data_IF_089690987052
#
_entry.id   IF_089690987052
#
_cell.length_a   1.000
_cell.length_b   1.000
_cell.length_c   1.000
_cell.angle_alpha   90.00
_cell.angle_beta   90.00
_cell.angle_gamma   90.00
#
_symmetry.space_group_name_H-M   'P 1'
#
loop_
_entity.id
_entity.type
_entity.pdbx_description
1 polymer ?
#
# COMPACT_ATOMS: atom_id res chain seq x y z
N UNK A 1 -13.44 -19.74 -5.70
CA UNK A 1 -12.16 -20.19 -5.26
C UNK A 1 -11.98 -19.43 -3.38
N UNK A 2 -12.33 -20.33 -2.65
CA UNK A 2 -12.53 -20.08 -1.06
C UNK A 2 -11.35 -19.64 -0.88
N UNK A 3 -11.09 -18.61 -0.67
CA UNK A 3 -9.40 -17.95 -0.19
C UNK A 3 -9.30 -18.90 1.50
N UNK A 4 -7.90 -19.12 1.54
CA UNK A 4 -7.48 -20.06 2.94
C UNK A 4 -7.68 -19.33 3.90
N UNK A 5 -8.28 -18.03 4.34
CA UNK A 5 -8.62 -17.32 5.47
C UNK A 5 -9.48 -17.78 5.83
N UNK A 6 -11.43 -17.85 5.01
CA UNK A 6 -12.62 -18.11 5.08
C UNK A 6 -12.53 -19.34 5.79
N UNK A 7 -11.94 -20.57 5.02
CA UNK A 7 -11.74 -21.89 4.97
C UNK A 7 -11.47 -22.07 6.78
N UNK A 8 -10.48 -21.32 6.89
CA UNK A 8 -9.38 -21.78 8.27
C UNK A 8 -10.93 -20.84 9.73
N UNK A 9 -11.43 -19.71 9.33
CA UNK A 9 -12.70 -19.52 10.04
C UNK A 9 -14.03 -20.11 10.19
N UNK A 10 -14.01 -20.68 9.46
CA UNK A 10 -14.98 -21.95 9.36
C UNK A 10 -14.62 -23.06 10.03
N UNK A 11 -13.21 -23.74 9.64
CA UNK A 11 -13.26 -24.71 11.24
C UNK A 11 -12.96 -24.41 12.15
N UNK A 12 -12.62 -23.14 12.27
CA UNK A 12 -12.64 -22.89 13.72
C UNK A 12 -13.89 -22.63 14.46
N UNK A 13 -14.87 -22.03 13.68
CA UNK A 13 -16.16 -21.54 14.20
C UNK A 13 -16.77 -22.93 14.51
N UNK A 14 -17.06 -23.87 13.76
CA UNK A 14 -17.80 -25.34 14.12
C UNK A 14 -16.61 -26.07 14.45
N UNK A 15 -15.49 -26.32 14.50
CA UNK A 15 -14.82 -27.57 15.13
C UNK A 15 -14.14 -27.65 16.58
N UNK A 16 -13.73 -25.82 16.62
CA UNK A 16 -12.67 -25.61 17.74
C UNK A 16 -13.59 -24.67 18.34
N UNK A 17 -14.68 -23.68 18.23
CA UNK A 17 -15.16 -22.41 19.03
C UNK A 17 -16.06 -23.19 20.06
N UNK A 18 -15.94 -22.79 21.26
CA UNK A 18 -16.96 -23.50 22.88
C UNK A 18 -16.16 -25.09 23.20
N UNK A 19 -14.92 -25.61 22.76
CA UNK A 19 -14.68 -27.09 22.73
C UNK A 19 -13.57 -26.59 23.70
N UNK A 20 -13.05 -27.72 24.77
CA UNK A 20 -12.27 -27.67 25.47
C UNK A 20 -10.64 -28.30 24.35
N UNK A 21 -9.66 -28.01 24.77
CA UNK A 21 -8.35 -28.36 23.65
C UNK A 21 -8.48 -30.02 23.24
N UNK A 22 -8.84 -30.53 24.69
CA UNK A 22 -8.79 -32.11 24.41
C UNK A 22 -10.09 -32.70 23.59
N UNK A 23 -11.41 -32.31 23.61
CA UNK A 23 -12.23 -32.55 22.67
C UNK A 23 -11.72 -31.85 21.05
N UNK A 24 -11.31 -30.99 21.11
CA UNK A 24 -11.56 -30.10 19.92
C UNK A 24 -10.03 -30.95 18.99
N UNK A 25 -9.28 -31.40 19.64
CA UNK A 25 -8.33 -32.63 18.97
C UNK A 25 -9.16 -33.37 18.38
N UNK A 26 -10.55 -33.99 19.50
CA UNK A 26 -11.14 -35.07 18.57
C UNK A 26 -12.06 -34.61 17.91
N UNK A 27 -12.29 -33.47 17.92
CA UNK A 27 -13.20 -32.93 16.71
C UNK A 27 -12.86 -32.42 15.38
N UNK A 28 -11.56 -33.79 15.07
CA UNK A 28 -10.96 -33.36 13.39
C UNK A 28 -11.81 -33.47 12.15
N UNK A 29 -12.00 -32.77 11.34
CA UNK A 29 -12.83 -32.90 9.84
C UNK A 29 -11.88 -34.08 9.08
N UNK A 30 -12.27 -34.78 8.77
CA UNK A 30 -11.96 -36.13 8.03
C UNK A 30 -11.12 -35.13 6.93
N UNK A 31 -11.33 -34.32 5.94
CA UNK A 31 -10.43 -33.50 4.98
C UNK A 31 -8.80 -33.28 5.47
N UNK A 32 -8.93 -32.67 7.17
CA UNK A 32 -8.09 -31.99 7.91
C UNK A 32 -6.88 -32.95 8.21
N UNK A 33 -5.59 -33.02 7.34
CA UNK A 33 -4.69 -33.61 8.00
C UNK A 33 -4.20 -33.68 9.56
N UNK A 34 -4.05 -35.19 10.39
CA UNK A 34 -4.02 -34.79 12.17
C UNK A 34 -2.82 -33.80 12.13
N UNK A 35 -1.53 -33.73 12.19
CA UNK A 35 -0.57 -32.93 12.12
C UNK A 35 -1.09 -31.26 11.98
N UNK A 36 -1.78 -31.24 11.08
CA UNK A 36 -1.97 -29.58 10.23
C UNK A 36 -3.16 -29.42 11.55
N UNK A 37 -4.21 -30.47 12.05
CA UNK A 37 -5.43 -29.96 12.56
C UNK A 37 -4.84 -29.62 14.01
N UNK A 38 -3.45 -30.53 14.46
CA UNK A 38 -2.76 -30.51 15.82
C UNK A 38 -2.92 -29.00 15.93
N UNK A 39 -1.56 -28.85 15.25
CA UNK A 39 -1.16 -27.38 14.78
C UNK A 39 -2.41 -26.32 14.80
N UNK A 40 -3.44 -25.83 14.16
CA UNK A 40 -4.43 -25.61 14.44
C UNK A 40 -4.75 -24.94 15.62
N UNK A 41 -5.30 -26.60 16.52
CA UNK A 41 -5.41 -26.02 17.37
C UNK A 41 -5.08 -25.38 18.45
N UNK A 42 -3.71 -25.70 18.69
CA UNK A 42 -2.34 -25.32 19.26
C UNK A 42 -2.39 -24.17 19.02
N UNK A 43 -2.57 -23.43 17.75
CA UNK A 43 -2.28 -22.03 17.41
C UNK A 43 -3.36 -21.14 17.73
N UNK A 44 -4.73 -21.79 18.02
CA UNK A 44 -5.98 -21.06 18.48
C UNK A 44 -5.90 -21.27 20.06
N UNK A 45 -5.42 -22.25 20.52
CA UNK A 45 -5.44 -22.39 21.97
C UNK A 45 -4.22 -20.93 22.16
N UNK A 46 -2.96 -20.64 22.10
CA UNK A 46 -2.19 -19.77 22.22
C UNK A 46 -2.79 -18.64 22.81
N UNK A 47 -2.26 -18.25 24.12
CA UNK A 47 -2.61 -17.47 25.41
C UNK A 47 -2.56 -15.86 23.64
N UNK A 48 -1.57 -16.31 23.55
CA UNK A 48 -0.89 -14.68 22.62
C UNK A 48 -1.91 -14.44 22.14
N UNK A 49 -2.33 -15.28 20.68
CA UNK A 49 -3.42 -15.00 19.84
C UNK A 49 -5.04 -15.15 20.36
N UNK A 50 -4.82 -15.67 21.28
CA UNK A 50 -6.50 -15.42 21.78
C UNK A 50 -6.42 -13.58 22.39
N UNK A 51 -5.50 -13.20 23.00
CA UNK A 51 -5.54 -11.45 23.61
C UNK A 51 -5.12 -10.83 22.36
N UNK A 52 -4.60 -11.23 20.80
CA UNK A 52 -4.88 -10.52 20.11
C UNK A 52 -5.81 -10.22 19.20
N UNK A 53 -6.80 -11.45 19.27
CA UNK A 53 -7.90 -11.95 18.62
C UNK A 53 -9.04 -10.97 19.58
N UNK A 54 -9.16 -10.89 20.87
CA UNK A 54 -9.97 -10.24 21.62
C UNK A 54 -9.59 -8.37 21.05
N UNK A 55 -8.66 -8.62 21.26
CA UNK A 55 -8.13 -7.00 21.11
C UNK A 55 -8.71 -6.37 19.78
N UNK A 56 -8.46 -7.60 18.76
CA UNK A 56 -8.61 -6.94 17.23
C UNK A 56 -10.65 -7.21 17.52
N UNK A 57 -11.28 -7.91 18.17
CA UNK A 57 -12.75 -8.10 18.53
C UNK A 57 -13.00 -6.77 19.13
N UNK A 58 -12.68 -6.10 20.11
CA UNK A 58 -12.82 -5.00 20.69
C UNK A 58 -12.07 -3.71 19.58
N UNK A 59 -11.38 -3.67 18.94
CA UNK A 59 -10.57 -2.76 18.38
C UNK A 59 -12.04 -2.64 17.51
N UNK A 60 -12.78 -3.92 16.60
CA UNK A 60 -13.50 -3.84 15.69
C UNK A 60 -14.80 -3.38 15.72
N UNK A 61 -15.32 -3.91 17.17
CA UNK A 61 -16.17 -2.99 18.30
C UNK A 61 -16.01 -1.83 17.77
N UNK A 62 -15.15 -1.09 18.55
CA UNK A 62 -14.91 0.23 18.54
C UNK A 62 -15.02 1.00 16.93
N UNK A 63 -15.02 0.48 15.97
CA UNK A 63 -14.80 0.95 14.66
C UNK A 63 -16.02 1.73 14.40
N UNK A 64 -16.16 3.03 14.22
CA UNK A 64 -17.17 3.86 13.76
C UNK A 64 -17.41 4.70 12.82
N UNK A 65 -16.21 4.34 11.80
CA UNK A 65 -16.29 4.09 10.24
C UNK A 65 -15.85 2.56 9.61
N UNK A 66 -17.02 2.05 9.13
CA UNK A 66 -16.66 1.14 8.31
C UNK A 66 -16.23 0.65 7.17
N UNK A 67 -15.44 0.04 6.14
CA UNK A 67 -15.18 -0.05 4.86
C UNK A 67 -16.69 -0.29 4.49
N UNK A 68 -17.23 -0.20 2.98
CA UNK A 68 -17.98 -0.60 2.34
C UNK A 68 -17.40 -0.66 1.31
N UNK A 69 -16.60 -0.74 0.58
CA UNK A 69 -15.17 -0.88 -0.54
C UNK A 69 -14.98 -2.62 -0.86
N UNK A 70 -15.63 -3.46 0.38
CA UNK A 70 -16.66 -5.04 -0.08
C UNK A 70 -14.70 -5.42 -0.26
N UNK A 71 -14.32 -6.33 -1.06
CA UNK A 71 -12.96 -7.02 -1.47
C UNK A 71 -12.08 -6.14 -1.62
N UNK A 72 -12.27 -4.97 -2.33
CA UNK A 72 -11.14 -4.48 -2.84
C UNK A 72 -10.33 -3.30 -1.62
N UNK A 73 -8.89 -3.00 -1.39
CA UNK A 73 -8.38 -2.17 -1.01
C UNK A 73 -8.81 -0.84 -1.28
N UNK A 74 -8.89 -0.31 -0.23
CA UNK A 74 -8.83 1.22 -0.85
C UNK A 74 -7.84 1.77 -1.85
N UNK A 75 -6.40 1.51 -1.38
CA UNK A 75 -5.36 1.90 -2.44
C UNK A 75 -5.55 1.39 -4.07
N UNK A 76 -6.10 0.05 -4.18
CA UNK A 76 -6.69 -0.77 -5.29
C UNK A 76 -7.59 -0.15 -5.70
N UNK A 77 -8.72 0.21 -5.05
CA UNK A 77 -9.86 1.38 -5.62
C UNK A 77 -9.29 2.96 -6.22
N UNK A 78 -8.60 3.38 -5.32
CA UNK A 78 -7.48 4.87 -5.92
C UNK A 78 -7.02 4.26 -7.38
N UNK A 79 -6.08 3.05 -7.71
CA UNK A 79 -5.59 3.33 -9.00
C UNK A 79 -6.34 2.69 -10.02
N UNK A 80 -7.31 1.53 -9.42
CA UNK A 80 -8.20 0.76 -10.49
C UNK A 80 -9.32 1.25 -11.23
N UNK A 81 -10.05 2.87 -10.24
CA UNK A 81 -10.95 3.56 -10.42
C UNK A 81 -10.93 4.57 -10.48
N UNK A 82 -10.52 5.02 -9.50
CA UNK A 82 -10.44 6.79 -9.47
C UNK A 82 -9.89 7.13 -10.31
N UNK A 83 -7.99 6.94 -10.41
CA UNK A 83 -7.25 7.90 -10.91
C UNK A 83 -7.81 7.56 -12.74
N UNK A 84 -8.32 5.98 -13.27
CA UNK A 84 -8.48 5.76 -14.56
C UNK A 84 -9.84 6.69 -14.80
N UNK A 85 -10.86 6.95 -14.00
CA UNK A 85 -11.90 8.39 -14.15
C UNK A 85 -11.15 9.74 -14.48
N UNK A 86 -10.40 10.30 -14.14
CA UNK A 86 -10.01 11.31 -13.49
C UNK A 86 -8.67 11.50 -15.03
N UNK A 87 -8.57 10.72 -16.07
CA UNK A 87 -7.35 10.51 -16.88
C UNK A 87 -8.67 10.59 -18.07
N UNK A 88 -9.88 9.91 -18.16
CA UNK A 88 -10.50 9.46 -19.03
C UNK A 88 -11.94 9.77 -18.73
N UNK A 89 -12.67 11.52 -19.17
CA UNK A 89 -13.50 11.30 -19.02
C UNK A 89 -14.75 10.96 -20.11
N UNK A 90 -14.53 9.98 -20.90
CA UNK A 90 -15.40 9.53 -21.64
C UNK A 90 -15.18 8.17 -22.32
N UNK A 91 -15.73 7.31 -21.26
CA UNK A 91 -16.26 6.26 -22.02
C UNK A 91 -17.00 5.37 -20.39
N UNK A 92 -18.19 5.93 -20.52
CA UNK A 92 -19.63 5.11 -20.01
C UNK A 92 -20.27 4.90 -20.91
N UNK A 93 -20.69 4.04 -21.50
CA UNK A 93 -21.57 2.78 -22.35
C UNK A 93 -22.40 3.92 -23.18
N UNK A 94 -22.35 3.66 -24.62
CA UNK A 94 -23.22 4.24 -25.42
C UNK A 94 -24.52 3.11 -25.34
N UNK A 95 -25.86 3.17 -24.88
CA UNK A 95 -26.97 3.43 -25.26
C UNK A 95 -27.39 3.95 -26.60
N UNK A 96 -27.64 3.69 -27.91
CA UNK A 96 -27.84 4.64 -28.83
C UNK A 96 -29.18 4.45 -29.25
N UNK A 97 -30.12 5.44 -27.89
CA UNK A 97 -31.53 5.88 -27.72
C UNK A 97 -31.94 6.50 -26.89
N UNK A 98 -31.03 7.69 -26.86
CA UNK A 98 -32.17 8.89 -26.64
C UNK A 98 -31.88 10.33 -27.44
N UNK A 99 -32.33 11.13 -28.28
CA UNK A 99 -32.17 12.05 -28.74
C UNK A 99 -33.30 13.31 -28.09
N UNK A 100 -32.33 14.21 -27.53
CA UNK A 100 -32.81 15.42 -26.72
C UNK A 100 -31.42 16.06 -26.27
N UNK A 101 -31.47 17.74 -26.82
CA UNK A 101 -31.26 18.33 -26.63
C UNK A 101 -29.57 19.30 -25.87
N UNK A 102 -28.63 20.17 -26.23
CA UNK A 102 -27.95 20.53 -26.01
C UNK A 102 -27.75 21.35 -25.16
N UNK A 103 -26.93 20.67 -23.90
CA UNK A 103 -26.04 21.59 -23.34
C UNK A 103 -25.18 20.82 -21.87
N UNK A 104 -24.34 19.74 -22.79
CA UNK A 104 -23.13 18.62 -21.77
C UNK A 104 -21.54 19.61 -22.85
N UNK A 105 -21.36 20.96 -22.48
CA UNK A 105 -20.29 21.48 -22.36
C UNK A 105 -20.27 22.41 -21.14
N UNK A 106 -19.38 22.02 -20.22
CA UNK A 106 -18.94 23.35 -18.80
C UNK A 106 -19.46 22.68 -17.33
N UNK A 107 -19.62 21.26 -17.49
CA UNK A 107 -19.60 20.78 -15.83
C UNK A 107 -19.06 19.33 -16.10
N UNK A 108 -17.70 19.31 -15.98
CA UNK A 108 -17.00 18.27 -15.50
C UNK A 108 -16.97 18.30 -14.23
N UNK A 109 -17.89 18.12 -13.36
CA UNK A 109 -17.97 17.42 -11.83
C UNK A 109 -16.61 17.34 -11.63
N UNK A 110 -15.38 18.27 -11.30
CA UNK A 110 -14.36 18.28 -10.56
C UNK A 110 -14.45 17.87 -9.34
N UNK A 111 -14.82 16.66 -8.74
CA UNK A 111 -15.32 16.02 -7.50
C UNK A 111 -13.45 15.47 -7.55
N UNK A 112 -13.02 16.09 -6.27
CA UNK A 112 -11.70 15.71 -6.48
C UNK A 112 -11.75 14.23 -6.28
N UNK A 113 -10.45 13.60 -6.47
CA UNK A 113 -10.16 12.56 -6.20
C UNK A 113 -10.39 11.83 -5.00
N UNK A 114 -10.04 12.39 -4.02
CA UNK A 114 -10.18 12.19 -2.53
C UNK A 114 -12.06 12.26 -1.95
N UNK A 115 -12.58 12.98 -2.68
CA UNK A 115 -14.00 12.79 -2.23
C UNK A 115 -14.54 11.83 -2.66
N UNK A 116 -14.08 11.48 -3.93
CA UNK A 116 -14.64 10.04 -4.68
C UNK A 116 -14.34 8.83 -4.24
N UNK A 117 -13.06 9.04 -3.56
CA UNK A 117 -12.65 8.27 -3.32
C UNK A 117 -13.19 7.80 -1.71
N UNK A 118 -13.36 8.68 -0.46
CA UNK A 118 -13.94 8.64 0.35
C UNK A 118 -15.48 7.69 0.22
N UNK A 119 -16.25 8.58 -0.84
CA UNK A 119 -18.02 8.10 -1.10
C UNK A 119 -17.66 6.75 -1.64
N UNK A 120 -16.43 6.43 -2.25
CA UNK A 120 -16.37 4.71 -3.04
C UNK A 120 -16.18 3.79 -2.19
N UNK A 121 -15.21 4.63 -1.03
CA UNK A 121 -14.93 3.50 0.19
C UNK A 121 -15.81 3.45 1.31
N UNK A 122 -16.52 4.51 1.37
CA UNK A 122 -17.33 4.58 3.04
C UNK A 122 -18.84 4.65 2.60
N UNK A 123 -19.48 5.16 1.47
CA UNK A 123 -20.62 4.78 1.39
C UNK A 123 -21.27 3.24 0.94
N UNK A 124 -22.38 2.63 1.97
CA UNK A 124 -22.74 1.56 1.85
C UNK A 124 -23.57 1.23 0.07
N UNK A 125 -24.05 0.15 0.28
CA UNK A 125 -24.81 -0.42 -1.42
C UNK A 125 -26.07 0.40 -1.05
N UNK A 126 -26.68 0.48 -0.06
CA UNK A 126 -28.03 1.56 0.33
C UNK A 126 -28.12 2.66 -0.11
N UNK A 127 -26.88 3.07 -0.31
CA UNK A 127 -26.42 4.19 -0.30
C UNK A 127 -26.25 5.25 1.04
N UNK A 128 -26.56 4.73 2.15
CA UNK A 128 -26.34 5.11 3.34
C UNK A 128 -24.57 5.09 3.82
N UNK A 129 -24.51 5.78 5.03
CA UNK A 129 -23.06 6.06 5.36
C UNK A 129 -23.27 5.81 7.25
N UNK A 130 -22.64 5.79 7.42
CA UNK A 130 -21.87 5.66 9.31
C UNK A 130 -21.65 7.22 9.44
N UNK A 131 -22.57 7.13 10.59
CA UNK A 131 -22.64 8.77 11.15
C UNK A 131 -21.30 10.01 11.29
N UNK A 132 -20.13 8.91 11.48
CA UNK A 132 -18.95 9.60 11.23
C UNK A 132 -18.43 10.15 9.89
N UNK A 133 -18.70 8.78 8.91
CA UNK A 133 -18.34 8.68 7.78
C UNK A 133 -19.04 10.19 7.18
N UNK A 134 -20.31 10.43 7.46
CA UNK A 134 -20.90 11.41 6.85
C UNK A 134 -20.55 12.97 7.19
N UNK A 135 -20.41 12.73 8.41
CA UNK A 135 -19.88 14.23 8.77
C UNK A 135 -18.09 14.16 8.56
N UNK A 136 -17.64 13.28 8.07
CA UNK A 136 -15.89 13.24 7.47
C UNK A 136 -16.04 13.89 5.82
N UNK A 137 -17.40 13.20 5.08
CA UNK A 137 -17.71 13.26 3.66
C UNK A 137 -17.65 15.39 3.53
N UNK A 138 -18.79 15.52 4.85
CA UNK A 138 -19.06 16.96 4.86
C UNK A 138 -17.59 17.94 4.83
N UNK A 139 -16.97 17.04 6.12
CA UNK A 139 -15.58 18.21 5.76
C UNK A 139 -15.12 18.16 4.71
N UNK A 140 -14.76 17.20 3.73
CA UNK A 140 -14.02 17.10 2.73
C UNK A 140 -14.42 17.84 1.60
N UNK A 141 -15.80 17.85 1.81
CA UNK A 141 -16.56 19.54 0.21
C UNK A 141 -16.07 20.35 0.75
N UNK A 142 -16.35 20.59 2.26
CA UNK A 142 -16.09 21.92 2.78
C UNK A 142 -14.43 22.25 2.65
N UNK A 143 -13.58 21.37 2.78
CA UNK A 143 -11.96 21.72 2.12
C UNK A 143 -12.07 21.91 0.89
N UNK A 144 -12.49 21.50 0.30
CA UNK A 144 -12.26 21.53 -1.80
C UNK A 144 -12.78 22.93 -1.81
N UNK A 145 -14.30 23.48 -1.42
CA UNK A 145 -14.40 24.67 -1.59
C UNK A 145 -14.03 25.51 -1.09
N UNK A 146 -13.36 25.54 0.68
CA UNK A 146 -12.64 26.65 0.91
C UNK A 146 -11.20 26.26 0.03
N UNK A 147 -10.58 25.53 -0.19
CA UNK A 147 -9.38 25.66 -1.25
C UNK A 147 -9.80 26.67 -2.71
N UNK A 148 -10.68 26.37 -3.30
CA UNK A 148 -11.38 26.63 -4.61
C UNK A 148 -11.67 28.62 -4.28
N UNK A 149 -12.32 28.73 -3.16
CA UNK A 149 -12.26 30.13 -2.85
C UNK A 149 -10.80 30.74 -2.51
N UNK A 150 -10.01 30.04 -2.15
CA UNK A 150 -8.77 30.88 -1.81
C UNK A 150 -7.32 31.02 -2.73
N UNK A 151 -7.63 30.06 -3.53
CA UNK A 151 -6.44 29.77 -4.51
C UNK A 151 -6.68 29.40 -6.17
N UNK A 152 -8.17 29.65 -5.95
CA UNK A 152 -8.71 29.44 -7.56
C UNK A 152 -9.16 28.14 -8.20
N UNK A 153 -8.48 27.14 -7.54
CA UNK A 153 -8.14 25.86 -7.68
C UNK A 153 -7.96 24.39 -6.83
N UNK A 154 -8.71 23.61 -6.41
CA UNK A 154 -7.80 22.61 -5.53
C UNK A 154 -6.82 21.79 -6.09
N UNK A 155 -5.53 22.31 -5.54
CA UNK A 155 -4.08 21.62 -5.25
C UNK A 155 -3.65 20.80 -4.51
N UNK A 156 -4.72 19.98 -3.63
CA UNK A 156 -4.79 18.85 -2.56
C UNK A 156 -3.93 17.95 -2.67
N UNK A 157 -3.00 17.45 -2.36
CA UNK A 157 -2.63 15.87 -2.88
C UNK A 157 -3.62 15.15 -2.11
N UNK A 158 -4.23 13.86 -2.94
CA UNK A 158 -5.05 12.61 -1.70
C UNK A 158 -4.38 12.77 -0.23
N UNK A 159 -2.72 12.63 -0.41
CA UNK A 159 -2.58 11.68 1.27
C UNK A 159 -3.02 13.80 2.44
N UNK A 160 -2.65 14.73 1.26
CA UNK A 160 -2.73 15.58 2.19
C UNK A 160 -4.28 15.93 2.58
N UNK A 161 -4.68 16.07 1.71
CA UNK A 161 -6.53 16.02 2.21
C UNK A 161 -6.82 15.50 3.42
N UNK A 162 -6.50 13.96 3.05
CA UNK A 162 -6.90 12.30 4.07
C UNK A 162 -5.92 13.13 5.74
N UNK A 163 -4.94 14.22 5.93
CA UNK A 163 -4.12 14.26 6.52
C UNK A 163 -4.44 15.37 7.57
N UNK A 164 -5.19 16.64 6.65
CA UNK A 164 -6.02 17.68 7.12
C UNK A 164 -7.40 17.41 7.96
N UNK A 165 -8.15 15.85 7.17
CA UNK A 165 -9.58 15.83 7.87
C UNK A 165 -9.75 14.66 8.98
N UNK A 166 -8.77 13.49 8.37
CA UNK A 166 -8.41 12.61 9.56
C UNK A 166 -7.71 12.64 10.31
N UNK A 167 -6.88 14.03 10.44
CA UNK A 167 -5.18 14.02 11.60
C UNK A 167 -4.27 13.01 10.96
N UNK A 168 -3.78 12.81 11.42
CA UNK A 168 -2.36 11.46 11.48
C UNK A 168 -2.87 10.97 12.81
N UNK A 169 -2.55 9.36 12.29
CA UNK A 169 -2.86 8.44 13.19
C UNK A 169 -2.05 7.76 13.60
N UNK A 170 -1.39 7.46 14.74
CA UNK A 170 0.03 6.35 14.79
C UNK A 170 -0.77 5.17 14.33
N UNK A 171 -0.24 4.20 13.61
CA UNK A 171 -0.42 3.05 12.91
C UNK A 171 -1.06 1.74 12.10
N UNK A 172 -1.84 3.30 10.96
CA UNK A 172 -2.73 2.71 10.33
C UNK A 172 -1.68 2.17 9.06
N UNK A 173 -0.66 1.89 9.15
CA UNK A 173 0.10 1.21 8.11
C UNK A 173 -0.10 -0.29 7.78
N UNK A 174 -0.70 -1.13 8.80
CA UNK A 174 -1.43 -2.57 8.60
C UNK A 174 -2.42 -3.12 7.40
N UNK A 175 -2.23 -3.55 6.32
CA UNK A 175 -2.93 -3.94 5.66
C UNK A 175 -2.30 -4.58 4.39
N UNK A 176 -0.59 -4.93 4.08
CA UNK A 176 -0.42 -4.94 2.56
C UNK A 176 0.57 -6.32 2.81
N UNK A 177 -0.03 -7.19 3.82
CA UNK A 177 0.76 -9.00 3.69
C UNK A 177 0.10 -9.99 4.03
N UNK A 178 0.44 -11.13 3.27
CA UNK A 178 -0.67 -12.30 3.65
C UNK A 178 -0.19 -12.72 4.90
N UNK A 179 -1.27 -12.92 5.98
CA UNK A 179 -1.24 -13.26 7.50
C UNK A 179 -0.45 -14.53 7.21
N UNK A 180 0.49 -15.11 8.70
CA UNK A 180 0.61 -16.11 8.87
C UNK A 180 0.13 -17.42 8.01
N UNK A 181 0.68 -17.75 7.33
CA UNK A 181 0.67 -19.17 6.38
C UNK A 181 1.33 -20.40 7.31
N UNK A 182 0.45 -21.42 7.13
CA UNK A 182 0.88 -22.54 7.45
C UNK A 182 2.38 -23.04 6.57
N UNK A 183 3.60 -23.29 7.08
CA UNK A 183 5.18 -23.61 6.50
C UNK A 183 4.18 -24.20 5.42
N UNK A 184 4.57 -24.09 3.87
CA UNK A 184 4.24 -24.88 2.36
C UNK A 184 5.45 -26.20 2.57
N UNK A 185 4.86 -27.37 2.69
CA UNK A 185 6.40 -28.25 2.24
C UNK A 185 6.52 -28.03 0.67
N UNK A 186 7.59 -27.36 -0.13
CA UNK A 186 7.58 -27.56 -1.42
C UNK A 186 8.86 -26.73 -2.24
N UNK A 187 9.83 -27.82 -2.98
CA UNK A 187 10.82 -26.89 -3.24
C UNK A 187 11.12 -25.13 -3.80
N UNK A 188 10.19 -24.41 -3.83
CA UNK A 188 9.67 -22.96 -4.45
C UNK A 188 10.64 -22.26 -3.44
N UNK A 189 10.31 -22.37 -2.34
CA UNK A 189 11.00 -21.75 -1.19
C UNK A 189 12.42 -21.57 -1.24
N UNK A 190 13.30 -22.53 -1.32
CA UNK A 190 14.36 -23.10 -1.14
C UNK A 190 14.97 -22.73 -2.77
N UNK A 191 14.33 -22.85 -3.41
CA UNK A 191 15.01 -22.31 -4.99
C UNK A 191 14.84 -20.29 -5.00
N UNK A 192 13.68 -20.10 -4.45
CA UNK A 192 14.07 -18.01 -4.80
C UNK A 192 14.68 -18.11 -3.13
N UNK A 193 15.31 -18.56 -2.47
CA UNK A 193 15.99 -18.54 -1.36
C UNK A 193 17.65 -18.37 -2.15
N UNK A 194 17.98 -19.41 -2.73
CA UNK A 194 18.94 -19.92 -3.55
C UNK A 194 19.24 -18.54 -4.95
N UNK A 195 18.48 -18.18 -5.28
CA UNK A 195 18.08 -17.58 -6.51
C UNK A 195 18.35 -15.70 -5.79
N UNK A 196 17.70 -15.65 -4.75
CA UNK A 196 17.94 -13.94 -4.56
C UNK A 196 19.45 -13.85 -3.65
N UNK A 197 19.97 -14.76 -2.87
CA UNK A 197 21.31 -15.13 -2.43
C UNK A 197 22.19 -15.06 -4.00
N UNK A 198 22.44 -15.28 -5.01
CA UNK A 198 22.84 -15.31 -6.15
C UNK A 198 22.99 -13.98 -6.62
N UNK A 199 21.64 -13.25 -6.63
CA UNK A 199 21.86 -11.96 -7.14
C UNK A 199 21.66 -10.80 -6.39
N UNK A 200 22.10 -11.10 -5.00
CA UNK A 200 22.53 -10.10 -3.74
C UNK A 200 24.45 -10.31 -4.67
N UNK A 201 24.96 -11.54 -4.40
CA UNK A 201 26.19 -11.65 -4.52
C UNK A 201 26.94 -11.03 -5.87
N UNK A 202 26.17 -10.84 -6.92
CA UNK A 202 26.51 -10.34 -8.32
C UNK A 202 26.81 -8.72 -7.97
N UNK A 203 25.65 -8.71 -7.41
CA UNK A 203 25.55 -6.79 -6.70
C UNK A 203 26.66 -6.73 -5.99
N UNK A 204 26.93 -6.94 -4.95
CA UNK A 204 28.07 -7.05 -4.15
C UNK A 204 29.38 -6.95 -5.01
N UNK A 205 29.92 -7.64 -5.92
CA UNK A 205 30.92 -8.01 -7.29
C UNK A 205 30.66 -6.62 -8.03
N UNK A 206 30.01 -6.25 -8.40
CA UNK A 206 29.23 -4.75 -9.30
C UNK A 206 29.95 -3.94 -8.17
N UNK A 207 29.67 -3.66 -7.26
CA UNK A 207 29.86 -2.47 -6.31
C UNK A 207 30.80 -2.40 -5.99
N UNK A 208 31.74 -3.66 -5.48
CA UNK A 208 33.04 -3.43 -5.01
C UNK A 208 33.91 -3.40 -6.55
N UNK A 209 33.55 -3.50 -8.08
CA UNK A 209 33.87 -3.17 -9.28
C UNK A 209 33.98 -1.45 -9.54
N UNK A 210 32.85 -1.03 -9.09
CA UNK A 210 32.75 0.26 -9.47
C UNK A 210 33.55 0.72 -8.71
N UNK A 211 33.59 1.22 -7.32
CA UNK A 211 34.46 1.16 -6.19
C UNK A 211 35.59 1.60 -6.72
N UNK A 212 36.26 0.41 -7.30
CA UNK A 212 37.80 0.42 -7.83
C UNK A 212 38.04 1.43 -9.02
N UNK A 213 36.86 1.50 -10.30
CA UNK A 213 36.73 2.12 -11.24
C UNK A 213 36.86 3.87 -10.73
N UNK A 214 35.69 4.46 -9.90
CA UNK A 214 36.20 5.38 -9.01
C UNK A 214 37.32 5.96 -8.43
N UNK A 215 38.06 4.81 -7.68
CA UNK A 215 39.71 4.86 -7.15
C UNK A 215 40.28 5.30 -8.09
N UNK A 216 40.35 4.81 -9.15
CA UNK A 216 41.50 5.11 -10.54
C UNK A 216 40.92 6.13 -10.60
N UNK A 217 39.96 6.70 -11.39
CA UNK A 217 39.20 8.14 -11.63
C UNK A 217 39.48 9.25 -10.55
N UNK A 218 39.45 9.73 -9.25
CA UNK A 218 39.91 9.94 -8.79
C UNK A 218 41.62 10.39 -8.36
N UNK A 219 42.53 9.20 -8.88
CA UNK A 219 43.73 8.94 -9.05
C UNK A 219 44.52 10.09 -9.81
N UNK A 220 43.71 9.85 -11.30
CA UNK A 220 43.83 10.37 -12.71
C UNK A 220 43.39 12.21 -12.67
N UNK A 221 42.65 12.55 -11.72
CA UNK A 221 41.75 13.51 -11.62
C UNK A 221 43.09 14.30 -10.61
N UNK A 222 43.82 13.68 -9.61
CA UNK A 222 44.75 14.53 -8.68
C UNK A 222 45.99 14.78 -9.54
N UNK A 223 46.15 13.85 -10.28
CA UNK A 223 47.76 13.72 -11.05
C UNK A 223 47.23 15.20 -12.22
N UNK A 224 46.55 14.85 -13.07
CA UNK A 224 46.08 16.19 -13.67
C UNK A 224 46.04 17.60 -13.59
N UNK A 225 45.32 17.53 -12.20
CA UNK A 225 45.39 18.83 -11.13
C UNK A 225 47.13 19.07 -11.16
N UNK A 226 47.68 18.49 -10.58
CA UNK A 226 49.32 18.50 -9.72
C UNK A 226 49.90 19.00 -11.40
N UNK A 227 49.58 18.46 -12.38
CA UNK A 227 50.30 18.89 -13.50
C UNK A 227 49.96 20.35 -13.82
N UNK A 228 48.22 20.28 -14.04
CA UNK A 228 47.99 22.00 -14.34
C UNK A 228 48.66 22.99 -13.49
N UNK A 229 48.76 22.23 -11.80
CA UNK A 229 49.53 23.83 -11.13
C UNK A 229 50.91 23.65 -11.73
N UNK A 230 51.83 22.58 -12.08
CA UNK A 230 52.95 22.72 -12.37
C UNK A 230 53.28 23.49 -13.98
N UNK A 231 52.61 24.18 -14.72
CA UNK A 231 52.16 24.49 -16.10
C UNK A 231 52.09 25.64 -15.67
N UNK A 232 50.80 25.80 -14.54
CA UNK A 232 50.76 27.31 -14.47
C UNK A 232 52.20 28.10 -13.80
N UNK A 233 52.46 27.57 -13.02
CA UNK A 233 53.71 27.82 -12.77
C UNK A 233 54.89 28.20 -13.50
N UNK A 234 55.28 27.16 -14.23
CA UNK A 234 56.43 27.28 -15.48
C UNK A 234 56.16 28.32 -16.29
N UNK A 235 54.61 28.78 -16.48
CA UNK A 235 54.22 29.78 -17.50
C UNK A 235 54.22 31.24 -16.84
N UNK A 236 54.08 31.29 -15.76
CA UNK A 236 54.28 32.19 -14.81
C UNK A 236 55.98 32.13 -14.67
N UNK A 237 56.57 31.97 -14.38
CA UNK A 237 58.33 31.89 -14.68
C UNK A 237 58.62 32.08 -16.06
N UNK A 238 58.01 31.75 -17.26
CA UNK A 238 58.14 32.82 -18.32
C UNK A 238 58.48 33.93 -18.49
N UNK A 239 56.97 34.09 -18.76
CA UNK A 239 56.39 35.72 -18.53
C UNK A 239 57.53 36.88 -17.64
N UNK A 240 58.08 36.13 -16.34
CA UNK A 240 58.65 37.13 -15.58
C UNK A 240 59.83 37.16 -16.30
N UNK A 241 60.67 36.34 -17.06
CA UNK A 241 61.95 36.45 -18.04
C UNK A 241 61.81 36.78 -18.79
N UNK A 242 60.79 37.30 -19.19
CA UNK A 242 60.62 37.99 -20.89
C UNK A 242 59.98 39.93 -20.44
N UNK A 243 59.51 39.68 -18.82
CA UNK A 243 60.13 41.80 -18.57
C UNK A 243 61.05 42.23 -18.33
#
# INVERSE_FOLDING_TARGET
>A
MLLFRGWRYRLKDEHFAGKIITQAISNRPSEVHKEQWDWLVNHWADPKQQHISEKNRANRLRQKIKPASGAKSTARIYQDEIIPSLMHPQDSTQDPHHSGAQDRTQQIDEVLAYVQLWERTKRHKDGSWDLEAAAKYEEFKELHMSQIEKEGADNLSLKEAYLLVMKEKSGHHRGLGPGPQPPRKGRATEVIRVEVAAEIQQLQQKEAALQGQVGELQSANSELKAEIKRMKSEAIERDNKLK
#
